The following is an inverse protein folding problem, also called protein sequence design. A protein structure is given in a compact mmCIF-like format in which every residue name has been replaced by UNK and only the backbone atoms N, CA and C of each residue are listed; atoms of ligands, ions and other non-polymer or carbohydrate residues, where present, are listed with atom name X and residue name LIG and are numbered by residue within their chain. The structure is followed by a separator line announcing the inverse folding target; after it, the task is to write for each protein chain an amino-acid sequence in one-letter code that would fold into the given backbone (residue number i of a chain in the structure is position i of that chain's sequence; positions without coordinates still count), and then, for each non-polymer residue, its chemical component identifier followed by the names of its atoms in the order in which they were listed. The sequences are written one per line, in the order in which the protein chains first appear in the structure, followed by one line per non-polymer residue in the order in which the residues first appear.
data_IF_614694973075
#
_entry.id   IF_614694973075
#
_cell.length_a   1.000
_cell.length_b   1.000
_cell.length_c   1.000
_cell.angle_alpha   90.00
_cell.angle_beta   90.00
_cell.angle_gamma   90.00
#
_symmetry.space_group_name_H-M   'P 1'
#
loop_
_entity.id
_entity.type
_entity.pdbx_description
1 polymer ?
#
# COMPACT_ATOMS: atom_id res chain seq x y z
N UNK A 1 26.46 -21.33 4.65
CA UNK A 1 27.51 -20.73 5.62
C UNK A 1 27.78 -19.44 6.07
N UNK A 2 26.79 -18.61 7.17
CA UNK A 2 26.34 -19.07 7.78
C UNK A 2 24.49 -19.19 8.39
N UNK A 3 23.68 -20.00 8.33
CA UNK A 3 22.64 -19.81 8.86
C UNK A 3 22.46 -20.00 10.40
N UNK A 4 21.98 -18.25 10.87
CA UNK A 4 22.14 -17.86 12.36
C UNK A 4 21.49 -16.71 11.80
N UNK A 5 19.93 -16.98 12.00
CA UNK A 5 19.12 -15.85 12.99
C UNK A 5 17.88 -16.63 13.21
N UNK A 6 18.44 -17.40 14.59
CA UNK A 6 17.96 -18.35 15.63
C UNK A 6 17.38 -16.98 16.82
N UNK A 7 16.74 -16.06 16.05
CA UNK A 7 15.63 -15.86 17.33
C UNK A 7 14.63 -16.62 17.28
N UNK A 8 13.74 -17.33 18.48
CA UNK A 8 12.88 -18.31 18.83
C UNK A 8 11.43 -17.70 17.54
N UNK A 9 10.97 -18.53 16.50
CA UNK A 9 10.11 -18.24 15.78
C UNK A 9 9.30 -17.22 16.17
N UNK A 10 9.07 -15.48 16.07
CA UNK A 10 8.13 -14.80 16.63
C UNK A 10 6.93 -15.44 16.33
N UNK A 11 6.56 -16.05 15.62
CA UNK A 11 5.61 -16.84 15.20
C UNK A 11 4.73 -18.12 16.07
N UNK A 12 5.89 -18.75 16.17
CA UNK A 12 6.25 -19.60 17.81
C UNK A 12 6.27 -19.15 19.69
N UNK A 13 6.45 -17.60 19.47
CA UNK A 13 5.82 -17.02 20.49
C UNK A 13 4.47 -16.87 21.02
N UNK A 14 4.32 -16.04 19.02
CA UNK A 14 2.35 -15.97 18.98
C UNK A 14 1.57 -16.84 19.49
N UNK A 15 1.94 -17.75 18.73
CA UNK A 15 1.29 -19.31 19.17
C UNK A 15 1.14 -19.57 20.72
N UNK A 16 2.28 -19.88 21.34
CA UNK A 16 2.68 -20.15 22.92
C UNK A 16 1.53 -19.29 23.35
N UNK A 17 1.63 -17.92 23.33
CA UNK A 17 0.79 -17.06 23.87
C UNK A 17 -0.24 -17.16 23.81
N UNK A 18 -0.82 -17.21 22.92
CA UNK A 18 -2.73 -17.40 22.15
C UNK A 18 -2.86 -18.59 22.98
N UNK A 19 -2.40 -20.34 22.79
CA UNK A 19 -2.40 -21.37 23.37
C UNK A 19 -2.83 -21.11 24.91
N UNK A 20 -2.13 -20.81 26.08
CA UNK A 20 -2.40 -20.23 26.89
C UNK A 20 -3.92 -19.48 27.57
N UNK A 21 -4.40 -18.54 26.72
CA UNK A 21 -5.67 -18.04 26.82
C UNK A 21 -6.98 -18.35 25.80
N UNK A 22 -8.01 -18.75 26.94
CA UNK A 22 -9.24 -18.93 26.50
C UNK A 22 -9.71 -18.59 25.76
N UNK A 23 -9.90 -16.75 25.73
CA UNK A 23 -10.53 -15.94 24.92
C UNK A 23 -9.91 -16.11 23.41
N UNK A 24 -8.67 -16.41 22.89
CA UNK A 24 -8.38 -16.78 22.02
C UNK A 24 -8.48 -18.12 21.05
N UNK A 25 -9.85 -18.13 19.71
CA UNK A 25 -9.89 -19.07 19.57
C UNK A 25 -9.39 -19.78 18.28
N UNK A 26 -8.65 -18.69 17.62
CA UNK A 26 -7.77 -18.79 16.45
C UNK A 26 -7.19 -17.55 16.55
N UNK A 27 -5.86 -17.44 15.53
CA UNK A 27 -4.67 -17.30 15.04
C UNK A 27 -4.41 -17.38 13.80
N UNK A 28 -4.32 -15.72 12.81
CA UNK A 28 -4.29 -15.72 11.57
C UNK A 28 -2.80 -14.61 11.49
N UNK A 29 -1.90 -15.38 10.59
CA UNK A 29 -0.42 -14.71 10.03
C UNK A 29 -1.08 -14.27 8.47
N UNK A 30 -1.21 -12.73 8.74
CA UNK A 30 -1.20 -12.30 6.68
C UNK A 30 -0.35 -11.56 6.21
N UNK A 31 -0.71 -10.93 5.31
CA UNK A 31 0.29 -10.07 4.55
C UNK A 31 1.50 -10.44 3.97
N UNK A 32 2.67 -9.86 4.17
CA UNK A 32 4.11 -10.27 3.47
C UNK A 32 4.44 -11.88 3.87
N UNK A 33 4.43 -12.07 4.91
CA UNK A 33 4.80 -13.10 6.07
C UNK A 33 4.10 -14.29 6.08
N UNK A 34 2.91 -13.71 5.21
CA UNK A 34 1.63 -15.27 4.66
C UNK A 34 1.64 -15.35 3.01
N UNK A 35 2.49 -14.19 2.35
CA UNK A 35 2.29 -14.58 1.12
C UNK A 35 3.68 -15.40 0.59
N UNK A 36 3.52 -16.59 -0.48
CA UNK A 36 4.51 -17.46 -0.76
C UNK A 36 5.32 -16.98 -1.71
N UNK A 37 6.71 -17.06 -1.40
CA UNK A 37 8.00 -16.31 -2.25
C UNK A 37 8.38 -14.87 -1.98
N UNK A 38 7.21 -14.20 -1.31
CA UNK A 38 7.81 -12.88 -1.08
C UNK A 38 8.89 -12.43 0.18
N UNK A 39 9.87 -11.67 -0.37
CA UNK A 39 10.65 -11.48 0.45
C UNK A 39 10.52 -10.45 1.78
N UNK A 40 10.99 -11.23 2.76
CA UNK A 40 10.99 -10.94 4.03
C UNK A 40 12.40 -10.75 4.82
N UNK A 41 12.82 -9.94 5.47
CA UNK A 41 13.96 -9.56 5.89
C UNK A 41 13.89 -9.47 7.97
N UNK A 42 14.54 -8.56 8.43
CA UNK A 42 14.61 -8.52 9.71
C UNK A 42 13.86 -7.24 10.06
N UNK A 43 13.22 -6.75 8.83
CA UNK A 43 12.38 -5.21 9.66
C UNK A 43 11.28 -5.15 9.02
N UNK A 44 11.09 -6.95 8.71
CA UNK A 44 9.52 -6.95 8.06
C UNK A 44 8.67 -7.72 9.59
N UNK A 45 7.88 -6.44 9.30
CA UNK A 45 6.91 -6.62 10.30
C UNK A 45 5.84 -8.12 10.35
N UNK A 46 5.03 -8.06 11.77
CA UNK A 46 4.04 -9.63 11.57
C UNK A 46 2.81 -8.53 11.79
N UNK A 47 1.86 -8.96 10.66
CA UNK A 47 0.89 -8.89 10.40
C UNK A 47 -0.42 -10.00 11.19
N UNK A 48 -1.12 -9.72 12.40
CA UNK A 48 -1.35 -10.94 13.51
C UNK A 48 -3.21 -10.61 13.15
N UNK A 49 -4.25 -11.42 12.90
CA UNK A 49 -5.51 -11.50 13.51
C UNK A 49 -5.25 -12.25 14.80
N UNK A 50 -5.89 -11.80 15.61
CA UNK A 50 -6.62 -12.22 16.70
C UNK A 50 -8.03 -12.73 17.14
N UNK A 51 -8.66 -14.06 16.44
CA UNK A 51 -10.27 -14.13 16.86
C UNK A 51 -10.20 -14.92 18.07
N UNK A 52 -11.07 -13.95 18.71
CA UNK A 52 -11.39 -14.27 20.01
C UNK A 52 -13.32 -14.24 20.21
N UNK A 53 -13.24 -14.65 21.20
CA UNK A 53 -14.64 -14.67 21.80
C UNK A 53 -15.28 -13.22 22.59
N UNK A 54 -14.96 -12.06 22.97
CA UNK A 54 -14.50 -11.39 23.46
C UNK A 54 -13.62 -10.02 23.06
N UNK A 55 -13.21 -9.29 22.17
CA UNK A 55 -12.02 -7.98 22.15
C UNK A 55 -12.06 -7.12 23.13
N UNK A 56 -12.96 -6.63 23.98
CA UNK A 56 -12.88 -5.71 25.19
C UNK A 56 -11.96 -5.96 25.81
N UNK A 57 -11.57 -6.65 26.62
CA UNK A 57 -11.09 -7.04 28.17
C UNK A 57 -9.22 -7.11 27.49
N UNK A 58 -8.99 -6.90 25.61
CA UNK A 58 -7.94 -7.02 25.15
C UNK A 58 -7.52 -5.76 24.63
N UNK A 59 -8.90 -4.88 24.31
CA UNK A 59 -8.53 -3.39 24.08
C UNK A 59 -8.64 -2.53 25.45
N UNK A 60 -9.08 -2.78 25.95
CA UNK A 60 -9.24 -2.28 27.40
C UNK A 60 -7.90 -2.28 28.19
N UNK A 61 -7.13 -3.49 28.57
CA UNK A 61 -5.99 -3.93 28.98
C UNK A 61 -4.95 -4.11 27.89
N UNK A 62 -3.92 -3.79 27.99
CA UNK A 62 -3.03 -3.46 26.81
C UNK A 62 -1.62 -4.21 27.42
N UNK A 63 -1.91 -4.30 28.49
CA UNK A 63 -0.52 -4.69 29.16
C UNK A 63 0.24 -6.25 29.04
N UNK A 64 -0.79 -7.07 28.04
CA UNK A 64 -0.58 -8.42 27.33
C UNK A 64 0.41 -8.07 26.48
N UNK A 65 0.60 -7.05 25.73
CA UNK A 65 1.62 -6.74 24.71
C UNK A 65 2.84 -6.93 25.50
N UNK A 66 3.01 -6.70 26.62
CA UNK A 66 4.32 -6.66 27.28
C UNK A 66 5.16 -7.87 27.23
N UNK A 67 4.39 -9.52 27.05
CA UNK A 67 4.77 -10.33 26.43
C UNK A 67 5.77 -10.92 25.20
N UNK A 68 5.47 -10.12 24.54
CA UNK A 68 6.19 -9.65 22.96
C UNK A 68 7.60 -9.14 23.40
N UNK A 69 7.54 -8.03 24.18
CA UNK A 69 8.80 -7.24 24.38
C UNK A 69 8.50 -6.27 25.43
N UNK A 70 9.42 -5.33 25.47
CA UNK A 70 8.99 -3.83 25.79
C UNK A 70 8.60 -2.54 24.35
N UNK A 71 7.47 -2.23 24.91
CA UNK A 71 6.90 -1.59 24.07
C UNK A 71 7.13 -0.12 23.67
N UNK A 72 7.67 -0.13 22.91
CA UNK A 72 8.06 1.50 22.51
C UNK A 72 7.02 2.52 21.76
N UNK A 73 6.30 1.96 21.16
CA UNK A 73 5.11 2.45 20.83
C UNK A 73 3.93 2.16 20.42
N UNK A 74 2.56 2.59 20.74
CA UNK A 74 1.52 1.38 20.25
C UNK A 74 1.03 2.77 20.08
N UNK A 75 0.08 2.42 18.87
CA UNK A 75 -1.02 3.17 17.69
C UNK A 75 -2.15 2.19 18.45
N UNK A 76 -3.61 2.32 18.52
CA UNK A 76 -4.76 1.68 18.48
C UNK A 76 -5.72 2.07 17.82
N UNK A 77 -6.40 2.02 16.78
CA UNK A 77 -8.20 2.16 16.36
C UNK A 77 -8.78 2.31 17.56
N UNK A 78 -9.91 3.27 17.72
CA UNK A 78 -10.99 2.96 18.53
C UNK A 78 -11.77 1.45 18.09
N UNK A 79 -12.76 0.85 18.94
CA UNK A 79 -13.64 -0.05 18.50
C UNK A 79 -14.33 0.65 17.21
N UNK A 80 -14.73 -0.24 16.39
CA UNK A 80 -15.34 0.06 15.12
C UNK A 80 -16.18 -1.12 14.39
N UNK A 81 -16.73 -0.85 13.79
CA UNK A 81 -18.08 -1.75 13.03
C UNK A 81 -17.26 -2.07 11.69
N UNK A 82 -16.81 -3.58 11.54
CA UNK A 82 -16.12 -3.92 10.22
C UNK A 82 -16.73 -3.36 9.26
N UNK A 83 -16.68 -2.70 7.99
CA UNK A 83 -17.07 -2.55 6.84
C UNK A 83 -18.10 -3.38 6.32
N UNK A 84 -17.45 -4.46 6.23
CA UNK A 84 -18.44 -5.38 5.50
C UNK A 84 -19.54 -6.34 5.95
N UNK A 85 -19.17 -6.30 7.59
CA UNK A 85 -19.76 -7.06 8.51
C UNK A 85 -21.14 -6.78 9.52
N UNK A 86 -20.60 -5.47 9.56
CA UNK A 86 -20.94 -4.43 10.87
C UNK A 86 -20.51 -5.00 12.03
N UNK A 87 -19.44 -5.70 11.98
CA UNK A 87 -19.18 -6.43 13.20
C UNK A 87 -18.15 -5.76 14.00
N UNK A 88 -18.34 -4.68 15.51
CA UNK A 88 -17.30 -4.38 16.45
C UNK A 88 -16.03 -5.61 16.46
N UNK A 89 -14.80 -4.20 15.64
CA UNK A 89 -12.83 -5.20 15.66
C UNK A 89 -12.35 -4.02 16.08
N UNK A 90 -11.01 -4.12 16.48
CA UNK A 90 -10.09 -2.91 16.31
C UNK A 90 -8.92 -3.39 16.03
N UNK A 91 -7.97 -2.22 15.63
CA UNK A 91 -6.88 -2.83 15.06
C UNK A 91 -5.88 -1.66 15.62
N UNK A 92 -4.64 -2.65 15.64
CA UNK A 92 -2.97 -1.79 16.17
C UNK A 92 -2.29 -2.09 15.97
N UNK A 93 -1.26 -1.04 15.78
CA UNK A 93 0.04 -0.88 15.38
C UNK A 93 1.26 -0.88 16.55
N UNK A 94 2.14 -1.66 16.71
CA UNK A 94 2.79 -2.51 17.90
C UNK A 94 4.53 -2.04 17.62
N UNK A 95 5.12 -1.65 17.94
CA UNK A 95 6.73 -1.24 18.02
C UNK A 95 6.85 -1.28 19.05
N UNK A 96 8.33 -2.52 19.12
CA UNK A 96 8.91 -2.84 20.30
C UNK A 96 10.17 -2.26 19.91
N UNK A 97 10.68 -2.46 21.59
CA UNK A 97 11.78 -1.25 21.54
C UNK A 97 13.30 -1.97 21.44
N UNK A 98 13.08 -3.32 21.09
CA UNK A 98 14.25 -4.65 20.18
C UNK A 98 13.93 -4.12 18.47
N UNK A 99 12.97 -3.64 18.24
CA UNK A 99 12.84 -3.59 16.43
C UNK A 99 11.70 -4.43 16.22
N UNK A 100 11.07 -4.85 16.90
CA UNK A 100 10.05 -5.92 16.52
C UNK A 100 9.12 -4.93 16.34
N UNK A 101 8.20 -5.23 15.11
CA UNK A 101 6.64 -4.45 14.72
C UNK A 101 5.84 -6.08 14.45
N UNK A 102 4.50 -5.75 15.49
CA UNK A 102 3.43 -6.60 15.14
C UNK A 102 2.61 -5.42 15.18
N UNK A 103 1.52 -5.75 14.32
CA UNK A 103 0.08 -5.04 13.98
C UNK A 103 -0.92 -6.41 14.04
N UNK A 104 -1.75 -5.65 14.95
CA UNK A 104 -2.64 -7.02 14.98
C UNK A 104 -4.04 -6.16 15.20
N UNK A 105 -5.15 -6.93 14.25
CA UNK A 105 -6.29 -6.80 14.29
C UNK A 105 -7.23 -7.66 14.91
N UNK A 106 -8.01 -7.35 15.90
CA UNK A 106 -9.13 -8.12 16.83
C UNK A 106 -9.99 -8.33 16.16
N UNK A 107 -10.21 -9.44 16.24
CA UNK A 107 -12.06 -10.45 15.37
C UNK A 107 -12.76 -10.82 16.37
N UNK A 108 -13.85 -10.16 16.86
CA UNK A 108 -14.66 -11.21 17.38
C UNK A 108 -14.57 -12.66 16.29
N UNK A 109 -15.30 -13.77 17.15
CA UNK A 109 -15.62 -15.33 16.19
C UNK A 109 -16.51 -15.23 15.07
N UNK A 110 -17.39 -14.55 14.95
CA UNK A 110 -18.13 -13.87 14.44
C UNK A 110 -17.79 -13.31 13.08
N UNK A 111 -17.21 -12.53 13.04
CA UNK A 111 -16.36 -11.71 11.86
C UNK A 111 -15.92 -13.05 10.69
N UNK A 112 -14.74 -14.08 11.55
CA UNK A 112 -14.18 -15.41 10.66
C UNK A 112 -15.26 -16.13 10.36
N UNK A 113 -16.41 -16.72 11.21
CA UNK A 113 -17.34 -17.60 10.68
C UNK A 113 -18.45 -16.43 9.66
N UNK A 114 -18.27 -15.60 9.27
CA UNK A 114 -19.31 -14.75 7.81
C UNK A 114 -17.70 -14.83 7.08
N UNK A 115 -16.65 -14.74 7.35
CA UNK A 115 -15.90 -14.59 6.15
C UNK A 115 -16.00 -16.78 6.00
N UNK A 116 -15.96 -17.06 6.22
CA UNK A 116 -15.88 -18.95 6.00
C UNK A 116 -17.24 -19.10 5.32
N UNK A 117 -18.44 -18.50 5.78
CA UNK A 117 -19.50 -18.01 4.88
C UNK A 117 -19.42 -17.81 3.48
N UNK A 118 -18.64 -16.85 3.25
CA UNK A 118 -18.78 -15.87 1.95
C UNK A 118 -18.03 -16.65 0.96
N UNK A 119 -18.82 -16.52 -0.30
CA UNK A 119 -18.18 -16.93 -1.55
C UNK A 119 -17.08 -16.67 -2.15
N UNK A 120 -16.34 -15.36 -1.04
CA UNK A 120 -15.04 -14.75 -1.60
C UNK A 120 -13.81 -14.68 -0.23
N UNK A 121 -12.78 -14.55 -0.37
CA UNK A 121 -11.97 -14.17 0.58
C UNK A 121 -11.94 -12.23 0.58
N UNK A 122 -11.92 -11.78 1.86
CA UNK A 122 -12.02 -10.54 1.97
C UNK A 122 -10.29 -10.36 1.18
N UNK A 123 -9.67 -8.94 0.88
CA UNK A 123 -8.97 -9.19 -0.10
C UNK A 123 -7.67 -9.14 1.06
N UNK A 124 -7.51 -8.61 1.90
CA UNK A 124 -5.96 -8.99 2.96
C UNK A 124 -5.96 -10.55 3.26
N UNK A 125 -6.91 -11.59 3.13
CA UNK A 125 -6.78 -12.64 3.16
C UNK A 125 -6.71 -13.56 1.80
N UNK A 126 -7.54 -12.69 0.68
CA UNK A 126 -7.00 -13.20 -0.22
C UNK A 126 -5.72 -13.23 -0.92
N UNK A 127 -4.93 -11.69 -0.68
CA UNK A 127 -3.73 -11.47 -0.84
C UNK A 127 -2.91 -13.08 0.14
N UNK A 128 -3.06 -13.11 0.66
CA UNK A 128 -2.50 -14.40 1.73
C UNK A 128 -2.36 -14.45 3.07
N UNK A 129 -3.27 -15.72 3.44
CA UNK A 129 -2.77 -15.75 5.10
C UNK A 129 -2.61 -17.34 5.61
N UNK A 130 -1.67 -17.50 6.51
CA UNK A 130 -1.56 -18.82 7.34
C UNK A 130 -2.48 -19.01 8.47
N UNK A 131 -2.60 -20.41 8.67
CA UNK A 131 -3.76 -20.05 10.15
C UNK A 131 -2.40 -20.54 11.25
N UNK A 132 -2.05 -19.98 11.95
CA UNK A 132 -1.38 -20.05 12.95
C UNK A 132 -1.37 -21.16 14.39
N UNK A 133 -3.33 -20.83 14.59
CA UNK A 133 -3.24 -21.48 15.88
C UNK A 133 -5.35 -21.72 15.70
N UNK A 134 -6.09 -22.99 15.59
CA UNK A 134 -7.00 -22.92 15.83
C UNK A 134 -8.00 -23.85 16.67
N UNK A 135 -8.31 -23.80 17.22
CA UNK A 135 -8.65 -24.72 18.82
C UNK A 135 -10.08 -25.24 18.36
N UNK A 136 -10.94 -24.50 17.58
CA UNK A 136 -12.72 -25.04 17.47
C UNK A 136 -12.88 -25.36 16.22
N UNK A 137 -12.07 -25.59 15.56
CA UNK A 137 -12.21 -25.78 13.87
C UNK A 137 -12.57 -24.55 12.70
N UNK A 138 -12.54 -23.25 13.70
CA UNK A 138 -13.06 -22.12 12.84
C UNK A 138 -12.54 -22.00 11.57
N UNK A 139 -11.58 -21.81 11.19
CA UNK A 139 -10.70 -21.56 10.26
C UNK A 139 -10.42 -22.58 9.05
N UNK A 140 -11.43 -24.21 9.69
CA UNK A 140 -11.67 -24.73 8.17
C UNK A 140 -11.79 -24.69 7.38
N UNK A 141 -12.56 -24.08 7.26
CA UNK A 141 -13.43 -23.90 5.96
C UNK A 141 -12.87 -22.74 5.03
N UNK A 142 -11.68 -21.57 5.61
CA UNK A 142 -11.25 -21.18 4.68
C UNK A 142 -11.39 -21.27 3.18
N UNK A 143 -11.33 -20.66 2.19
CA UNK A 143 -10.81 -21.00 0.98
C UNK A 143 -9.46 -20.49 0.82
N UNK A 144 -8.84 -21.64 -0.01
CA UNK A 144 -7.40 -20.97 -0.39
C UNK A 144 -7.72 -19.45 -1.34
N UNK A 145 -5.86 -18.74 -0.66
CA UNK A 145 -6.53 -17.32 -1.18
C UNK A 145 -6.12 -17.77 -2.77
N UNK A 146 -6.28 -17.06 -3.51
CA UNK A 146 -6.26 -16.40 -5.20
C UNK A 146 -5.09 -15.75 -5.71
N UNK A 147 -4.29 -15.11 -4.32
CA UNK A 147 -3.63 -14.01 -5.16
C UNK A 147 -4.14 -12.67 -6.02
N UNK A 148 -4.91 -12.68 -5.94
CA UNK A 148 -5.50 -11.44 -7.10
C UNK A 148 -6.09 -10.10 -5.95
N UNK A 149 -6.27 -10.45 -4.98
CA UNK A 149 -6.49 -9.06 -4.59
C UNK A 149 -4.81 -8.14 -4.49
N UNK A 150 -5.53 -6.93 -5.10
CA UNK A 150 -4.33 -5.76 -4.68
C UNK A 150 -3.89 -5.80 -6.36
N UNK A 151 -4.21 -7.22 -7.53
CA UNK A 151 -4.00 -6.91 -8.56
C UNK A 151 -4.72 -5.83 -9.33
N UNK A 152 -3.73 -4.80 -9.78
CA UNK A 152 -4.88 -3.38 -10.60
C UNK A 152 -5.24 -4.42 -11.74
N UNK A 153 -6.61 -4.17 -12.13
CA UNK A 153 -7.43 -4.16 -13.18
C UNK A 153 -6.60 -3.50 -14.28
N UNK A 154 -6.79 -4.32 -15.67
CA UNK A 154 -6.65 -3.49 -16.67
C UNK A 154 -7.74 -2.06 -16.99
N UNK A 155 -6.86 -1.21 -17.44
CA UNK A 155 -8.20 -0.12 -17.70
C UNK A 155 -8.21 0.03 -19.19
N UNK A 156 -9.49 0.25 -18.79
CA UNK A 156 -10.46 1.05 -20.24
C UNK A 156 -9.56 2.26 -21.05
N UNK A 157 -10.42 1.98 -22.68
CA UNK A 157 -9.57 3.42 -23.15
C UNK A 157 -10.05 4.30 -22.21
N UNK A 158 -11.10 4.28 -21.93
CA UNK A 158 -12.12 6.04 -21.21
C UNK A 158 -11.51 6.24 -20.01
N UNK A 159 -11.45 5.03 -19.16
CA UNK A 159 -10.83 5.08 -17.68
C UNK A 159 -9.33 5.81 -17.88
N UNK A 160 -8.43 5.08 -18.83
CA UNK A 160 -7.07 5.56 -19.16
C UNK A 160 -6.97 7.09 -19.77
N UNK A 161 -8.37 7.68 -20.62
CA UNK A 161 -8.26 9.02 -20.96
C UNK A 161 -8.33 9.92 -19.65
N UNK A 162 -9.56 9.67 -19.12
CA UNK A 162 -9.82 10.18 -17.95
C UNK A 162 -8.56 10.01 -17.22
N UNK A 163 -7.81 9.35 -16.73
CA UNK A 163 -6.55 9.43 -15.60
C UNK A 163 -5.85 10.46 -16.33
N UNK A 164 -5.36 10.37 -17.67
CA UNK A 164 -4.33 11.61 -17.93
C UNK A 164 -4.88 12.73 -18.18
N UNK A 165 -6.14 13.03 -18.10
CA UNK A 165 -6.61 14.03 -18.03
C UNK A 165 -6.53 14.96 -16.96
N UNK A 166 -7.16 13.70 -15.75
CA UNK A 166 -6.83 14.11 -14.59
C UNK A 166 -5.41 14.87 -13.81
N UNK A 167 -4.51 13.95 -14.49
CA UNK A 167 -3.14 14.01 -13.98
C UNK A 167 -2.70 15.61 -14.76
N UNK A 168 -3.10 15.83 -15.80
CA UNK A 168 -2.99 17.13 -16.78
C UNK A 168 -3.27 18.48 -16.02
N UNK A 169 -4.63 18.46 -15.37
CA UNK A 169 -5.31 19.35 -14.59
C UNK A 169 -4.57 20.21 -13.73
N UNK A 170 -3.79 19.20 -13.14
CA UNK A 170 -2.80 19.77 -11.76
C UNK A 170 -1.72 20.70 -11.65
N UNK A 171 -1.32 20.40 -12.85
CA UNK A 171 -0.04 20.91 -13.51
C UNK A 171 0.01 22.34 -13.74
N UNK A 172 -1.30 23.35 -14.23
CA UNK A 172 -1.30 24.64 -14.34
C UNK A 172 -1.55 25.10 -12.62
N UNK A 173 -2.31 24.37 -11.77
CA UNK A 173 -2.31 24.71 -10.28
C UNK A 173 -0.68 24.98 -9.82
N UNK A 174 0.06 23.96 -9.97
CA UNK A 174 1.54 24.05 -9.67
C UNK A 174 2.06 24.84 -10.04
N UNK A 175 2.74 25.52 -11.01
CA UNK A 175 2.80 26.60 -12.78
C UNK A 175 2.43 27.59 -11.07
N UNK A 176 1.09 27.87 -11.42
CA UNK A 176 0.78 29.02 -10.63
C UNK A 176 1.25 29.54 -8.83
N UNK A 177 1.19 28.01 -8.14
CA UNK A 177 2.05 28.21 -6.89
C UNK A 177 3.03 28.51 -6.97
N UNK A 178 4.10 27.69 -7.74
CA UNK A 178 5.38 28.29 -7.57
C UNK A 178 5.92 28.89 -8.26
N UNK A 179 5.15 29.88 -9.10
CA UNK A 179 5.07 31.39 -9.36
C UNK A 179 5.36 32.45 -8.07
N UNK A 180 4.12 32.16 -7.24
CA UNK A 180 3.94 32.95 -6.21
C UNK A 180 4.54 32.63 -5.19
N UNK A 181 5.18 31.84 -5.22
CA UNK A 181 6.02 31.44 -3.98
C UNK A 181 5.70 30.44 -3.06
N UNK A 182 4.72 29.72 -3.07
CA UNK A 182 4.03 28.97 -2.27
C UNK A 182 4.59 27.73 -2.72
N UNK A 183 5.58 27.45 -1.52
CA UNK A 183 6.04 26.12 -1.49
C UNK A 183 5.74 24.78 -0.90
N UNK A 184 4.49 25.22 0.07
CA UNK A 184 3.74 24.14 0.91
C UNK A 184 2.34 23.29 -0.20
N UNK A 185 1.58 24.51 -0.99
CA UNK A 185 0.43 23.80 -1.87
C UNK A 185 1.27 23.39 -3.42
N UNK A 186 2.42 23.54 -3.70
CA UNK A 186 3.20 23.52 -4.81
C UNK A 186 3.23 22.06 -4.43
N UNK A 187 4.20 21.56 -3.37
CA UNK A 187 4.76 20.09 -2.70
C UNK A 187 3.45 19.24 -3.09
N UNK A 188 2.17 19.86 -1.92
CA UNK A 188 1.25 18.95 -2.38
C UNK A 188 0.46 18.22 -3.62
N UNK A 189 0.39 19.44 -4.11
CA UNK A 189 0.07 19.04 -5.51
C UNK A 189 0.97 18.31 -6.67
N UNK A 190 2.17 18.61 -6.31
CA UNK A 190 3.36 18.04 -7.45
C UNK A 190 3.81 17.01 -6.70
N UNK A 191 3.97 16.44 -5.32
CA UNK A 191 4.26 14.89 -4.72
C UNK A 191 3.36 14.56 -4.99
N UNK A 192 1.93 14.71 -3.89
CA UNK A 192 0.96 13.83 -3.15
C UNK A 192 0.11 13.76 -4.47
N UNK A 193 -0.43 14.74 -5.32
CA UNK A 193 -1.62 14.27 -6.45
C UNK A 193 -0.79 14.21 -7.86
N UNK A 194 0.04 14.77 -8.40
CA UNK A 194 0.48 14.38 -9.50
C UNK A 194 1.51 13.18 -9.27
N UNK A 195 2.20 13.18 -8.04
CA UNK A 195 2.81 11.88 -8.67
C UNK A 195 2.78 10.71 -7.72
N UNK A 196 1.90 10.54 -6.49
CA UNK A 196 1.49 9.55 -5.81
C UNK A 196 0.34 9.16 -6.06
N UNK A 197 -0.70 10.04 -6.72
CA UNK A 197 -2.06 9.57 -6.86
C UNK A 197 -2.22 9.17 -8.57
N UNK A 198 -1.32 10.22 -9.44
CA UNK A 198 -1.37 9.53 -10.28
C UNK A 198 0.03 8.92 -11.53
N UNK A 199 1.16 9.57 -11.14
CA UNK A 199 2.09 9.07 -12.09
C UNK A 199 2.55 7.86 -10.98
N UNK A 200 2.53 7.47 -10.05
CA UNK A 200 2.61 6.02 -9.37
C UNK A 200 2.01 4.88 -10.19
N UNK A 201 0.42 5.32 -9.70
CA UNK A 201 -0.02 3.93 -10.56
C UNK A 201 0.01 4.10 -12.56
N UNK A 202 0.33 4.83 -12.80
CA UNK A 202 1.01 4.72 -14.03
C UNK A 202 2.28 4.39 -14.63
N UNK A 203 3.11 4.34 -13.50
CA UNK A 203 4.62 3.85 -13.55
C UNK A 203 3.96 1.68 -13.60
N UNK A 204 2.94 1.45 -12.32
CA UNK A 204 2.23 0.49 -11.96
C UNK A 204 2.13 -0.21 -13.03
N UNK A 205 0.95 0.40 -13.80
CA UNK A 205 0.47 0.21 -15.25
C UNK A 205 1.69 -0.34 -16.16
N UNK A 206 2.35 0.47 -16.26
CA UNK A 206 3.51 0.07 -17.02
C UNK A 206 4.42 -1.31 -16.97
N UNK A 207 4.26 -1.62 -15.85
CA UNK A 207 5.06 -2.75 -14.83
C UNK A 207 4.06 -4.09 -15.40
N UNK A 208 2.76 -3.76 -15.27
CA UNK A 208 1.56 -4.58 -15.74
C UNK A 208 1.64 -5.16 -17.08
N UNK A 209 1.86 -4.17 -17.99
CA UNK A 209 2.54 -4.38 -19.57
C UNK A 209 3.28 -5.89 -19.91
N UNK A 210 3.90 -5.95 -18.90
CA UNK A 210 4.94 -6.65 -18.88
C UNK A 210 4.71 -7.82 -18.41
N UNK A 211 3.76 -7.68 -17.69
CA UNK A 211 2.93 -9.14 -16.77
C UNK A 211 1.71 -9.03 -17.13
N UNK A 212 0.96 -9.12 -18.25
CA UNK A 212 -0.59 -9.06 -18.36
C UNK A 212 -1.78 -8.98 -17.50
N UNK A 213 -1.10 -8.29 -16.45
CA UNK A 213 -1.96 -7.80 -15.50
C UNK A 213 -2.47 -8.87 -14.18
N UNK A 214 -1.17 -9.62 -14.13
CA UNK A 214 -1.35 -10.20 -13.32
C UNK A 214 -0.69 -10.54 -11.38
N UNK A 215 0.18 -9.58 -11.42
CA UNK A 215 1.08 -8.97 -10.54
C UNK A 215 0.28 -7.85 -9.63
N UNK A 216 0.07 -8.53 -8.37
CA UNK A 216 0.06 -7.47 -7.40
C UNK A 216 0.79 -5.97 -7.35
N UNK A 217 0.30 -4.77 -7.47
CA UNK A 217 1.22 -3.79 -7.31
C UNK A 217 1.50 -3.90 -5.15
N UNK A 218 2.74 -3.57 -5.05
CA UNK A 218 2.90 -3.01 -3.93
C UNK A 218 2.87 -1.89 -3.61
N UNK A 219 2.14 -1.71 -2.36
CA UNK A 219 1.81 -1.16 -1.90
C UNK A 219 2.72 0.40 -1.51
N UNK A 220 1.96 1.58 -2.18
CA UNK A 220 2.66 2.84 -2.51
C UNK A 220 3.57 2.41 -3.10
N UNK A 221 3.78 1.88 -4.59
CA UNK A 221 4.93 1.84 -5.39
C UNK A 221 5.69 1.13 -4.74
N UNK A 222 6.02 0.12 -3.69
CA UNK A 222 7.02 -0.77 -2.72
C UNK A 222 7.37 -1.33 -3.73
N UNK A 223 8.39 -1.72 -3.72
CA UNK A 223 9.06 -2.58 -5.35
C UNK A 223 9.37 -1.75 -6.85
N UNK A 224 8.86 -1.16 -7.25
CA UNK A 224 8.87 -0.28 -8.40
C UNK A 224 10.02 -0.27 -9.08
N UNK A 225 11.28 0.08 -8.20
CA UNK A 225 12.73 -0.10 -8.39
C UNK A 225 13.13 -0.85 -9.18
N UNK A 226 12.89 -2.60 -8.32
CA UNK A 226 13.13 -3.64 -9.23
C UNK A 226 12.45 -4.01 -10.09
N UNK A 227 11.36 -3.51 -10.76
CA UNK A 227 10.26 -3.89 -11.92
C UNK A 227 10.54 -3.00 -12.83
N UNK A 228 10.47 -1.49 -12.88
CA UNK A 228 10.51 -0.85 -13.76
C UNK A 228 12.23 -0.93 -14.11
N UNK A 229 12.05 -0.68 -15.87
CA UNK A 229 13.24 0.20 -16.47
C UNK A 229 14.31 0.75 -15.75
N UNK A 230 15.55 0.73 -15.61
CA UNK A 230 16.29 1.06 -14.66
C UNK A 230 16.63 2.57 -15.64
N UNK A 231 16.30 3.15 -16.88
CA UNK A 231 16.27 5.00 -17.06
C UNK A 231 14.68 5.23 -16.83
N UNK A 232 13.64 4.66 -16.87
CA UNK A 232 12.55 4.97 -15.87
C UNK A 232 12.55 5.32 -14.57
N UNK A 233 13.15 5.01 -14.17
CA UNK A 233 13.13 4.66 -12.26
C UNK A 233 14.06 6.12 -12.18
N UNK A 234 15.25 6.04 -13.22
CA UNK A 234 16.44 7.23 -13.05
C UNK A 234 15.84 8.34 -13.64
N UNK A 235 14.54 8.34 -14.25
CA UNK A 235 14.50 9.67 -14.23
C UNK A 235 12.96 10.07 -13.34
N UNK A 236 12.22 9.15 -12.65
CA UNK A 236 11.70 9.29 -11.42
C UNK A 236 12.35 10.30 -10.38
N UNK A 237 13.40 9.57 -9.75
CA UNK A 237 14.35 10.10 -9.00
C UNK A 237 14.86 11.78 -10.01
N UNK A 238 14.71 12.34 -10.57
CA UNK A 238 14.97 13.60 -11.09
C UNK A 238 12.88 14.21 -10.88
N UNK A 239 12.35 14.10 -10.80
CA UNK A 239 10.66 14.13 -10.79
C UNK A 239 10.90 14.60 -8.91
N UNK A 240 11.67 14.17 -8.16
CA UNK A 240 11.93 14.71 -6.72
C UNK A 240 13.39 15.94 -7.00
N UNK A 241 12.48 17.09 -5.51
CA UNK A 241 13.29 18.63 -5.21
C UNK A 241 13.17 18.58 -4.20
N UNK A 242 14.31 19.49 -3.20
CA UNK A 242 13.94 19.67 -1.83
C UNK A 242 13.39 21.04 -1.61
N UNK A 243 13.24 21.76 -0.74
CA UNK A 243 12.66 23.20 -0.62
C UNK A 243 12.95 24.26 -1.58
N UNK A 244 14.07 24.14 -2.70
CA UNK A 244 14.30 25.30 -3.61
C UNK A 244 13.11 25.50 -4.73
N UNK A 245 12.50 26.51 -4.97
CA UNK A 245 11.08 26.78 -6.12
C UNK A 245 11.78 26.29 -6.99
N UNK A 246 13.31 26.87 -7.15
CA UNK A 246 14.07 26.63 -8.84
C UNK A 246 13.76 24.92 -9.48
N UNK A 247 14.16 24.47 -8.42
CA UNK A 247 14.34 22.66 -8.58
C UNK A 247 13.10 21.91 -8.20
N UNK A 248 12.07 22.79 -7.95
CA UNK A 248 10.42 22.33 -8.11
C UNK A 248 10.12 22.62 -9.56
N UNK A 249 10.13 23.80 -9.89
CA UNK A 249 9.93 23.87 -11.49
C UNK A 249 10.63 23.20 -12.42
N UNK A 250 11.63 22.53 -12.10
CA UNK A 250 12.45 21.39 -12.93
C UNK A 250 11.88 20.26 -12.71
N UNK A 251 11.66 19.83 -11.18
CA UNK A 251 10.89 18.87 -11.22
C UNK A 251 9.28 18.55 -11.53
N UNK A 252 8.46 19.75 -11.74
CA UNK A 252 7.29 19.79 -12.29
C UNK A 252 7.44 18.86 -13.82
N UNK A 253 8.34 19.84 -14.58
CA UNK A 253 8.99 19.52 -15.94
C UNK A 253 9.22 17.98 -16.25
N UNK A 254 9.90 17.47 -15.19
CA UNK A 254 10.65 16.51 -15.30
C UNK A 254 9.71 14.91 -15.18
N UNK A 255 8.88 15.60 -14.37
CA UNK A 255 7.06 14.73 -13.48
C UNK A 255 6.03 14.97 -15.28
N UNK A 256 6.25 15.72 -15.65
CA UNK A 256 5.14 15.55 -16.92
C UNK A 256 5.73 14.70 -18.30
N UNK A 257 6.87 15.27 -18.07
CA UNK A 257 8.08 14.81 -19.47
C UNK A 257 8.08 12.94 -18.69
N UNK A 258 8.24 12.53 -17.98
CA UNK A 258 8.06 10.96 -17.69
C UNK A 258 6.46 11.13 -17.51
N UNK A 259 5.60 11.00 -17.18
CA UNK A 259 4.54 10.70 -17.30
C UNK A 259 4.04 10.93 -18.97
N UNK A 260 4.42 11.58 -19.31
CA UNK A 260 4.38 11.73 -21.14
C UNK A 260 4.65 10.46 -21.64
N UNK A 261 5.87 9.77 -21.12
CA UNK A 261 6.49 8.81 -21.67
C UNK A 261 5.92 7.76 -21.71
N UNK A 262 5.32 7.41 -19.99
CA UNK A 262 5.03 6.15 -19.68
C UNK A 262 3.65 5.14 -19.85
N UNK A 263 3.06 6.87 -19.97
CA UNK A 263 1.39 7.06 -20.65
C UNK A 263 1.14 6.38 -21.89
N UNK A 264 2.47 7.61 -22.51
CA UNK A 264 2.56 6.85 -24.09
C UNK A 264 2.98 5.58 -24.12
N UNK A 265 3.77 4.48 -23.89
CA UNK A 265 4.59 3.61 -23.36
C UNK A 265 2.74 2.88 -22.79
N UNK A 266 2.56 3.09 -22.47
CA UNK A 266 1.13 2.22 -21.95
C UNK A 266 -0.46 2.21 -22.71
N UNK A 267 -0.03 3.49 -23.80
CA UNK A 267 -1.29 3.59 -24.41
C UNK A 267 -1.09 2.72 -26.05
N UNK A 268 0.09 3.03 -26.15
CA UNK A 268 0.61 2.09 -27.15
C UNK A 268 0.79 0.29 -27.03
N UNK A 269 0.83 -0.05 -25.78
CA UNK A 269 1.06 -1.71 -25.28
C UNK A 269 -0.76 -1.97 -25.21
N UNK A 270 -1.37 -1.01 -24.73
CA UNK A 270 -2.93 -1.23 -24.53
C UNK A 270 -3.77 -0.95 -26.52
N UNK A 271 -3.26 -0.55 -27.22
CA UNK A 271 -3.47 0.23 -28.03
C UNK A 271 -4.72 1.01 -28.01
N UNK A 272 -4.02 2.00 -27.18
CA UNK A 272 -5.32 3.34 -27.00
C UNK A 272 -4.70 4.17 -27.37
N UNK A 273 -5.12 5.70 -27.62
CA UNK A 273 -5.12 6.57 -28.24
C UNK A 273 -4.60 7.74 -26.98
N UNK A 274 -3.43 8.01 -26.86
CA UNK A 274 -2.53 8.93 -25.84
C UNK A 274 -3.30 10.34 -26.60
N UNK A 275 -3.58 11.05 -25.40
CA UNK A 275 -3.96 12.54 -25.43
C UNK A 275 -2.99 13.90 -25.72
N UNK A 276 -1.94 14.04 -26.98
CA UNK A 276 -0.99 14.61 -27.38
C UNK A 276 -1.27 16.25 -27.44
N UNK A 277 -2.22 16.19 -27.51
CA UNK A 277 -2.79 17.96 -27.60
C UNK A 277 -2.76 18.98 -26.70
N UNK A 278 -3.74 18.03 -25.50
CA UNK A 278 -3.72 17.96 -24.26
C UNK A 278 -2.95 18.33 -23.58
N UNK A 279 -1.69 17.41 -23.80
CA UNK A 279 -0.78 17.39 -23.30
C UNK A 279 0.28 18.51 -23.50
N UNK A 280 0.16 18.50 -24.68
CA UNK A 280 1.13 19.88 -25.21
C UNK A 280 0.98 21.21 -25.00
N UNK A 281 -0.78 21.14 -24.72
CA UNK A 281 -1.08 22.60 -24.39
C UNK A 281 -0.93 23.08 -23.01
N UNK A 282 -1.48 22.05 -21.84
CA UNK A 282 -0.42 21.85 -20.70
C UNK A 282 0.41 22.70 -20.28
N UNK A 283 1.77 21.78 -20.94
CA UNK A 283 3.02 22.16 -20.93
C UNK A 283 3.62 23.79 -21.52
N UNK A 284 2.59 23.72 -22.22
CA UNK A 284 2.98 25.26 -23.10
C UNK A 284 2.60 26.08 -22.30
N UNK A 285 1.27 25.68 -21.39
CA UNK A 285 1.08 26.49 -20.30
C UNK A 285 2.06 27.11 -19.32
N UNK A 286 2.44 26.13 -18.75
CA UNK A 286 3.75 25.66 -17.58
C UNK A 286 4.57 26.56 -17.71
N UNK A 287 5.21 26.21 -18.93
CA UNK A 287 6.12 27.32 -19.37
C UNK A 287 5.87 28.72 -19.78
N UNK A 288 4.63 28.96 -20.40
CA UNK A 288 4.75 30.66 -20.05
C UNK A 288 4.68 30.90 -18.81
N UNK A 289 3.58 30.20 -18.03
CA UNK A 289 3.68 31.22 -16.08
C UNK A 289 5.27 31.12 -15.56
N UNK A 290 5.77 30.13 -16.23
CA UNK A 290 7.52 30.13 -15.43
C UNK A 290 8.14 31.19 -15.83
N UNK A 291 7.94 31.78 -17.21
CA UNK A 291 8.76 33.09 -17.99
C UNK A 291 7.97 34.23 -17.24
N UNK A 292 7.08 34.46 -16.99
CA UNK A 292 6.10 35.64 -16.14
C UNK A 292 7.55 36.44 -15.46
N UNK A 293 7.66 37.65 -15.72
CA UNK A 293 8.72 38.11 -14.68
C UNK A 293 7.75 38.43 -13.32
N UNK A 294 8.36 38.82 -12.81
CA UNK A 294 7.69 38.93 -10.99
C UNK A 294 8.19 40.30 -10.80
#
# INVERSE_FOLDING_TARGET
MNDTNNSPDIAQKLVQWAEQREEVRAMLLTSTRAVPHAPTDVLSDYDVILVMQDIRPYFDDRTWLRHFGDVLVAYWDPIFPDPDYGIEQSGNVIQFADGLKIDFTLWPVAILQRIVAAPMLPDELDAGYRVLLDKDGLAAGLRAPTHKAFVPSRPTSQAFQTFVEEFFSDAPYVAKCLWRDELLPAKWCLDYDMKHAYLRPMLEWRVQCDHSWSMAAGNLGKGLKKRLPPDIWAHLERCYAGASIVDNWDALLQTLALFRRVAGEVADHLGYIYPLALDQGVVAYVQQIRRIDR
#
